data_IF_871045257651
#
_entry.id   IF_871045257651
#
_cell.length_a   1.000
_cell.length_b   1.000
_cell.length_c   1.000
_cell.angle_alpha   90.00
_cell.angle_beta   90.00
_cell.angle_gamma   90.00
#
_symmetry.space_group_name_H-M   'P 1'
#
loop_
_entity.id
_entity.type
_entity.pdbx_description
1 polymer ?
#
# COMPACT_ATOMS: atom_id res chain seq x y z
N UNK A 1 3.22 14.69 6.28
CA UNK A 1 1.75 13.71 6.11
C UNK A 1 1.22 13.10 7.43
N UNK A 2 2.00 12.70 7.95
CA UNK A 2 1.75 11.95 9.00
C UNK A 2 1.98 13.05 9.95
N UNK A 3 1.25 13.25 11.32
CA UNK A 3 1.45 14.39 12.27
C UNK A 3 1.06 13.67 13.53
N UNK A 4 1.27 14.05 14.88
CA UNK A 4 0.55 13.68 16.49
C UNK A 4 -0.27 14.14 16.29
N UNK A 5 -0.61 15.24 15.22
CA UNK A 5 -2.44 15.69 15.24
C UNK A 5 -2.84 14.69 14.00
N UNK A 6 -4.01 14.29 14.59
CA UNK A 6 -4.59 12.92 13.73
C UNK A 6 -5.24 13.95 12.57
N UNK A 7 -6.06 14.77 12.88
CA UNK A 7 -7.07 15.53 12.57
C UNK A 7 -5.85 16.11 10.90
N UNK A 8 -4.83 16.72 11.49
CA UNK A 8 -4.23 17.19 10.29
C UNK A 8 -3.64 15.93 9.06
N UNK A 9 -3.37 14.87 9.91
CA UNK A 9 -3.03 13.48 9.46
C UNK A 9 -4.34 13.45 8.06
N UNK A 10 -5.56 13.01 7.96
CA UNK A 10 -6.68 13.62 7.95
C UNK A 10 -6.90 14.20 6.50
N UNK A 11 -6.51 15.51 6.88
CA UNK A 11 -6.52 16.63 6.44
C UNK A 11 -5.08 16.11 5.02
N UNK A 12 -4.36 15.87 5.33
CA UNK A 12 -3.18 16.11 4.12
C UNK A 12 -3.11 14.46 3.79
N UNK A 13 -3.93 13.64 4.13
CA UNK A 13 -4.29 12.31 3.16
C UNK A 13 -5.21 12.27 1.88
N UNK A 14 -6.09 13.42 3.05
CA UNK A 14 -7.56 13.31 1.97
C UNK A 14 -6.80 14.69 0.71
N UNK A 15 -5.74 15.25 0.94
CA UNK A 15 -5.72 16.11 -0.22
C UNK A 15 -4.53 15.83 -0.89
N UNK A 16 -3.59 14.82 -0.64
CA UNK A 16 -2.59 14.04 -1.26
C UNK A 16 -3.68 13.04 -2.21
N UNK A 17 -4.86 13.01 -2.01
CA UNK A 17 -5.99 11.97 -2.57
C UNK A 17 -6.36 12.66 -4.03
N UNK A 18 -7.00 14.15 -3.66
CA UNK A 18 -7.60 15.04 -4.47
C UNK A 18 -6.71 15.49 -5.35
N UNK A 19 -5.19 15.83 -5.46
CA UNK A 19 -3.91 16.00 -6.05
C UNK A 19 -3.73 14.96 -6.96
N UNK A 20 -3.83 14.05 -6.50
CA UNK A 20 -3.11 13.01 -7.63
C UNK A 20 -4.31 12.46 -8.25
N UNK A 21 -5.36 12.54 -8.00
CA UNK A 21 -6.64 12.49 -8.59
C UNK A 21 -6.76 13.61 -10.10
N UNK A 22 -6.38 14.62 -9.61
CA UNK A 22 -6.22 15.80 -10.69
C UNK A 22 -5.11 15.60 -11.62
N UNK A 23 -4.00 15.27 -10.86
CA UNK A 23 -2.85 14.69 -12.13
C UNK A 23 -3.31 13.34 -12.56
N UNK A 24 -4.29 12.56 -12.17
CA UNK A 24 -4.99 10.93 -13.30
C UNK A 24 -5.80 11.88 -14.20
N UNK A 25 -6.64 12.76 -13.83
CA UNK A 25 -7.78 13.87 -14.52
C UNK A 25 -6.57 14.54 -15.77
N UNK A 26 -5.81 15.05 -15.62
CA UNK A 26 -4.73 15.86 -16.33
C UNK A 26 -3.79 14.60 -17.17
N UNK A 27 -3.68 13.77 -16.97
CA UNK A 27 -2.88 12.47 -17.86
C UNK A 27 -3.88 12.03 -18.73
N UNK A 28 -4.76 11.85 -17.98
CA UNK A 28 -6.06 11.04 -18.86
C UNK A 28 -7.09 11.47 -20.04
N UNK A 29 -6.16 13.22 -19.88
CA UNK A 29 -6.63 14.47 -21.06
C UNK A 29 -5.74 14.49 -21.83
N UNK A 30 -4.33 13.75 -21.84
CA UNK A 30 -3.01 14.14 -22.81
C UNK A 30 -3.17 12.90 -24.01
N UNK A 31 -3.39 13.30 -25.13
CA UNK A 31 -3.29 12.39 -27.09
C UNK A 31 -2.40 11.36 -26.44
N UNK A 32 -1.12 11.72 -25.87
CA UNK A 32 -0.36 10.74 -25.91
C UNK A 32 0.05 9.31 -24.83
N UNK A 33 -1.28 9.33 -23.90
CA UNK A 33 -1.77 8.60 -22.93
C UNK A 33 -2.56 7.61 -23.21
N UNK A 34 -2.19 6.31 -23.15
CA UNK A 34 -2.93 5.14 -23.30
C UNK A 34 -4.44 5.34 -21.75
N UNK A 35 -5.10 5.54 -21.63
CA UNK A 35 -6.05 5.85 -20.59
C UNK A 35 -5.92 4.41 -19.49
N UNK A 36 -6.07 3.01 -20.73
CA UNK A 36 -6.10 1.58 -20.61
C UNK A 36 -4.96 1.07 -19.59
N UNK A 37 -3.48 2.01 -19.54
CA UNK A 37 -2.93 1.49 -18.86
C UNK A 37 -2.48 2.32 -17.88
N UNK A 38 -3.31 3.39 -17.34
CA UNK A 38 -3.42 4.51 -16.46
C UNK A 38 -3.24 3.60 -15.09
N UNK A 39 -2.17 3.78 -13.82
CA UNK A 39 -1.70 3.29 -13.21
C UNK A 39 -1.39 4.15 -12.07
N UNK A 40 -0.93 3.25 -10.66
CA UNK A 40 -0.31 4.58 -9.78
C UNK A 40 0.30 3.15 -8.98
N UNK A 41 1.61 3.70 -8.41
CA UNK A 41 2.61 3.45 -6.94
C UNK A 41 3.20 3.77 -6.52
N UNK A 42 3.83 3.04 -5.15
CA UNK A 42 4.10 4.37 -4.57
C UNK A 42 4.69 3.27 -3.11
N UNK A 43 5.85 3.74 -2.43
CA UNK A 43 6.67 2.84 -1.24
C UNK A 43 6.08 3.24 0.15
N UNK A 44 6.13 2.52 1.11
CA UNK A 44 5.52 2.71 2.69
C UNK A 44 4.35 3.75 2.14
N UNK A 45 4.41 4.97 3.16
CA UNK A 45 3.41 5.70 2.84
C UNK A 45 2.31 6.04 1.61
N UNK A 46 3.85 6.04 0.20
CA UNK A 46 3.15 6.54 -0.75
C UNK A 46 1.84 4.94 -1.18
N UNK A 47 2.43 3.87 -0.83
CA UNK A 47 1.78 2.60 -1.26
C UNK A 47 0.44 2.13 -0.63
N UNK A 48 -0.24 3.28 0.57
CA UNK A 48 -0.99 2.93 1.98
C UNK A 48 -2.07 4.19 1.01
N UNK A 49 -1.18 5.67 0.14
CA UNK A 49 -1.83 6.54 -0.68
C UNK A 49 -2.40 6.15 -2.19
N UNK A 50 -1.59 5.53 -2.69
CA UNK A 50 -1.71 4.36 -3.94
C UNK A 50 -2.89 3.75 -4.00
N UNK A 51 -3.44 2.91 -3.05
CA UNK A 51 -4.34 1.93 -2.62
C UNK A 51 -5.26 2.75 -2.65
N UNK A 52 -5.45 4.14 -1.20
CA UNK A 52 -6.38 5.06 -1.30
C UNK A 52 -6.81 5.79 -2.01
N UNK A 53 -5.63 6.27 -3.04
CA UNK A 53 -6.18 6.84 -4.49
C UNK A 53 -7.09 5.91 -5.13
N UNK A 54 -6.42 4.92 -5.16
CA UNK A 54 -6.98 3.56 -6.55
C UNK A 54 -8.11 3.78 -5.93
N UNK A 55 -8.90 3.23 -4.69
CA UNK A 55 -10.19 2.91 -4.45
C UNK A 55 -10.84 4.44 -4.89
N UNK A 56 -10.54 5.63 -4.70
CA UNK A 56 -11.74 7.01 -5.06
C UNK A 56 -11.66 7.14 -6.53
N UNK A 57 -10.69 6.68 -6.85
CA UNK A 57 -10.33 6.92 -8.71
C UNK A 57 -10.51 5.92 -9.67
N UNK A 58 -11.39 5.90 -10.46
CA UNK A 58 -11.96 5.14 -11.76
C UNK A 58 -11.22 4.73 -12.75
N UNK A 59 -10.42 5.54 -13.03
CA UNK A 59 -9.19 5.94 -14.06
C UNK A 59 -8.18 5.16 -14.07
N UNK A 60 -7.47 4.89 -12.77
CA UNK A 60 -6.58 4.10 -12.25
C UNK A 60 -6.70 2.75 -12.36
N UNK A 61 -6.19 2.01 -13.54
CA UNK A 61 -6.65 0.20 -13.89
C UNK A 61 -5.92 -0.50 -13.25
N UNK A 62 -4.31 0.15 -13.05
CA UNK A 62 -3.05 -0.21 -12.57
C UNK A 62 -2.56 -0.17 -11.43
N UNK A 63 -2.65 -1.06 -10.53
CA UNK A 63 -2.53 -0.47 -9.17
C UNK A 63 -1.13 -1.77 -8.34
N UNK A 64 -0.32 -1.11 -7.85
CA UNK A 64 1.36 -2.04 -7.28
C UNK A 64 1.13 -0.97 -6.46
N UNK A 65 1.16 -0.95 -4.89
CA UNK A 65 1.36 -0.50 -3.81
C UNK A 65 2.71 -1.49 -2.99
N UNK A 66 3.63 -1.18 -2.72
CA UNK A 66 4.78 -1.36 -1.70
C UNK A 66 4.89 -1.10 -0.58
N UNK A 67 5.06 -1.96 0.22
CA UNK A 67 5.20 -1.87 1.64
C UNK A 67 4.07 -1.41 1.86
N UNK A 68 2.91 -1.77 1.98
CA UNK A 68 1.62 -0.62 1.99
C UNK A 68 1.11 -1.57 2.87
N UNK A 69 -0.15 -1.38 3.25
CA UNK A 69 -1.20 -1.82 4.19
C UNK A 69 -2.41 -1.42 4.29
N UNK A 70 -3.54 -1.71 4.98
CA UNK A 70 -4.30 -1.67 5.57
C UNK A 70 -4.80 -1.30 7.00
N UNK A 71 -6.54 -0.92 7.29
CA UNK A 71 -6.31 -0.60 9.08
C UNK A 71 -4.99 0.29 9.63
N UNK A 72 -5.35 1.68 8.76
CA UNK A 72 -4.46 2.46 8.98
C UNK A 72 -4.08 3.27 10.36
N UNK A 73 -5.27 3.18 11.14
CA UNK A 73 -4.93 3.17 13.00
C UNK A 73 -4.31 2.38 13.48
N UNK A 74 -4.46 0.98 12.82
CA UNK A 74 -3.64 -0.16 13.40
C UNK A 74 -2.00 -0.11 13.00
N UNK A 75 -1.63 0.43 11.97
CA UNK A 75 -0.53 0.65 11.20
C UNK A 75 0.42 1.77 12.05
N UNK A 76 -0.61 2.78 12.14
CA UNK A 76 0.26 4.03 12.98
C UNK A 76 0.55 3.72 14.28
N UNK A 77 -0.46 2.70 14.95
CA UNK A 77 -0.26 2.78 16.09
C UNK A 77 0.62 1.43 16.70
N UNK A 78 0.83 0.40 16.10
CA UNK A 78 2.16 -0.79 16.10
C UNK A 78 3.48 -0.32 15.38
N UNK A 79 3.73 0.32 14.53
CA UNK A 79 4.62 0.89 13.67
C UNK A 79 5.52 1.18 14.61
N UNK A 80 6.71 0.91 14.54
CA UNK A 80 8.09 1.23 15.61
C UNK A 80 8.22 2.45 14.91
N UNK A 81 8.39 2.90 13.99
CA UNK A 81 8.58 4.37 13.53
C UNK A 81 7.81 5.61 13.90
N UNK A 82 6.18 5.11 14.25
CA UNK A 82 5.22 5.87 14.87
C UNK A 82 5.27 5.70 16.70
N UNK A 83 6.10 5.34 17.19
CA UNK A 83 6.02 5.22 18.70
C UNK A 83 5.92 6.54 19.42
N UNK A 84 6.50 7.02 19.06
CA UNK A 84 6.80 8.64 19.91
C UNK A 84 4.81 9.51 19.53
N UNK A 85 4.61 8.82 18.40
CA UNK A 85 3.00 9.36 18.21
C UNK A 85 2.52 8.28 18.91
N UNK A 86 2.39 7.28 18.87
CA UNK A 86 2.14 6.48 20.25
C UNK A 86 2.04 6.60 21.36
N UNK A 87 3.09 7.50 22.15
CA UNK A 87 3.21 7.94 23.07
C UNK A 87 2.53 9.05 23.78
N UNK A 88 2.73 9.88 22.51
CA UNK A 88 1.94 11.03 22.49
C UNK A 88 0.43 11.28 22.87
N UNK A 89 0.00 10.51 21.78
CA UNK A 89 -1.84 9.65 21.88
C UNK A 89 -2.38 9.08 22.93
N UNK A 90 -1.12 8.33 23.64
CA UNK A 90 -1.66 8.18 24.57
C UNK A 90 -1.64 8.58 26.04
N UNK A 91 -0.86 9.68 26.09
CA UNK A 91 -0.53 10.83 27.26
C UNK A 91 -1.43 11.88 27.14
N UNK A 92 -2.11 11.71 25.56
CA UNK A 92 -3.43 12.43 25.90
C UNK A 92 -4.94 11.73 25.75
N UNK A 93 -4.45 10.23 26.33
CA UNK A 93 -6.05 9.82 26.83
C UNK A 93 -6.43 9.06 25.02
N UNK A 94 -5.98 9.22 23.82
CA UNK A 94 -6.05 8.49 22.64
C UNK A 94 -6.16 6.77 22.87
N UNK A 95 -7.05 6.29 22.23
CA UNK A 95 -6.65 4.61 22.26
C UNK A 95 -6.63 4.34 20.68
N UNK A 96 -5.90 3.09 20.11
CA UNK A 96 -5.81 2.35 19.21
C UNK A 96 -7.48 2.73 18.32
N UNK A 97 -8.55 2.40 19.38
CA UNK A 97 -9.89 1.96 18.18
C UNK A 97 -10.51 3.26 18.20
N UNK A 98 -10.13 4.72 18.83
CA UNK A 98 -10.25 5.39 18.43
C UNK A 98 -9.71 6.38 17.48
N UNK A 99 -7.94 6.04 17.32
CA UNK A 99 -7.04 6.36 16.06
C UNK A 99 -7.61 5.94 15.29
N UNK A 100 -8.03 4.61 15.16
CA UNK A 100 -8.96 3.69 14.13
C UNK A 100 -10.15 4.31 13.25
N UNK A 101 -11.06 4.88 14.20
CA UNK A 101 -12.18 5.67 14.25
C UNK A 101 -11.86 7.09 13.55
N UNK A 102 -10.48 7.72 13.91
CA UNK A 102 -11.06 9.04 13.68
C UNK A 102 -9.75 8.86 12.30
N UNK A 103 -8.97 7.94 11.72
CA UNK A 103 -8.82 7.97 9.88
C UNK A 103 -9.70 6.99 9.14
N UNK A 104 -10.24 6.44 9.85
CA UNK A 104 -11.26 5.56 8.79
C UNK A 104 -11.72 6.20 7.34
N UNK A 105 -11.92 7.39 7.02
CA UNK A 105 -11.99 8.14 6.11
C UNK A 105 -10.78 8.07 5.07
N UNK A 106 -9.32 7.57 5.61
CA UNK A 106 -8.35 7.99 4.86
C UNK A 106 -7.93 6.24 5.13
N UNK A 107 -8.40 5.77 5.14
CA UNK A 107 -7.72 3.97 5.43
C UNK A 107 -8.08 3.10 4.01
N UNK A 108 -7.12 2.96 3.25
CA UNK A 108 -7.56 1.95 1.98
C UNK A 108 -7.86 0.39 2.50
N UNK A 109 -8.54 0.72 3.30
CA UNK A 109 -9.65 -0.58 3.54
C UNK A 109 -11.46 -0.11 3.77
N UNK A 110 -11.22 0.70 3.53
CA UNK A 110 -12.79 1.06 3.37
C UNK A 110 -13.74 1.06 2.34
N UNK A 111 -12.76 1.59 1.06
CA UNK A 111 -13.53 1.31 0.26
C UNK A 111 -12.82 0.42 -0.82
N UNK A 112 -12.14 -0.65 -0.51
CA UNK A 112 -11.43 -1.57 -0.58
C UNK A 112 -12.09 -2.66 -2.20
N UNK A 113 -13.17 -2.65 -2.09
CA UNK A 113 -14.17 -3.20 -2.46
C UNK A 113 -14.04 -2.47 -4.28
N UNK A 114 -13.66 -1.15 -4.25
CA UNK A 114 -13.72 -0.35 -5.37
C UNK A 114 -11.96 -1.21 -6.43
N UNK A 115 -11.22 -1.71 -5.44
CA UNK A 115 -9.77 -2.13 -6.19
C UNK A 115 -10.36 -3.90 -6.54
N UNK A 116 -11.42 -4.63 -6.30
CA UNK A 116 -11.68 -5.79 -6.64
C UNK A 116 -11.77 -5.45 -8.44
N UNK A 117 -11.15 -7.15 -8.95
CA UNK A 117 -11.29 -6.69 -10.78
C UNK A 117 -10.16 -5.58 -11.29
N UNK A 118 -9.39 -4.94 -10.66
CA UNK A 118 -8.52 -4.06 -10.84
C UNK A 118 -7.41 -4.94 -11.30
N UNK A 119 -6.83 -4.66 -12.15
CA UNK A 119 -5.26 -5.07 -12.34
C UNK A 119 -3.91 -4.66 -11.01
N UNK A 120 -3.87 -5.82 -9.96
CA UNK A 120 -2.77 -5.07 -9.00
C UNK A 120 -2.21 -6.16 -7.95
N UNK A 121 -0.73 -5.70 -7.94
CA UNK A 121 0.25 -6.52 -7.52
C UNK A 121 0.80 -5.86 -5.97
N UNK A 122 0.59 -6.71 -5.44
CA UNK A 122 1.57 -6.27 -3.71
C UNK A 122 2.66 -6.37 -3.69
N UNK A 123 3.24 -5.87 -3.57
CA UNK A 123 4.61 -6.33 -2.35
C UNK A 123 5.31 -5.74 -1.10
N UNK A 124 5.33 -6.88 -0.37
CA UNK A 124 4.98 -6.47 1.25
C UNK A 124 6.24 -7.71 1.39
N UNK A 125 6.78 -6.97 2.89
CA UNK A 125 7.75 -7.42 3.96
C UNK A 125 7.58 -8.09 4.77
N UNK A 126 7.99 -9.58 5.09
CA UNK A 126 7.29 -10.72 6.15
C UNK A 126 8.02 -10.03 7.48
N UNK A 127 8.98 -9.25 7.88
CA UNK A 127 9.35 -8.60 9.01
C UNK A 127 9.61 -6.95 9.31
N UNK A 128 8.23 -6.99 8.27
CA UNK A 128 8.20 -5.69 8.39
C UNK A 128 7.49 -5.11 10.06
N UNK A 129 8.06 -4.23 11.06
CA UNK A 129 7.85 -3.58 12.09
C UNK A 129 7.61 -1.95 11.40
N UNK A 130 7.34 -1.58 11.13
CA UNK A 130 6.28 -0.42 10.22
C UNK A 130 5.00 -0.46 9.55
N UNK A 131 4.72 -1.45 8.66
CA UNK A 131 3.80 -1.80 8.49
C UNK A 131 3.70 -3.60 8.69
N UNK A 132 2.53 -3.48 9.70
CA UNK A 132 2.75 -4.92 10.15
C UNK A 132 2.61 -6.33 9.09
N UNK A 133 2.85 -7.25 8.58
CA UNK A 133 2.22 -8.30 7.98
C UNK A 133 0.50 -8.53 8.06
N UNK A 134 0.19 -8.45 9.14
CA UNK A 134 -1.36 -8.52 9.29
C UNK A 134 -2.07 -7.24 8.89
N UNK A 135 -1.47 -5.73 8.66
CA UNK A 135 -2.63 -4.60 7.86
C UNK A 135 -1.99 -4.61 6.86
N UNK A 136 -0.85 -5.20 5.80
CA UNK A 136 -0.67 -5.74 4.12
C UNK A 136 -1.89 -6.79 4.16
N UNK A 137 -2.26 -7.75 4.86
CA UNK A 137 -3.16 -9.06 4.70
C UNK A 137 -4.32 -8.37 4.87
N UNK A 138 -4.87 -7.19 5.40
CA UNK A 138 -6.04 -6.90 5.93
C UNK A 138 -6.34 -5.86 4.24
N UNK A 139 -5.55 -5.14 3.53
CA UNK A 139 -5.96 -4.76 2.22
C UNK A 139 -5.70 -5.60 1.22
N UNK A 140 -4.87 -7.06 1.25
CA UNK A 140 -5.29 -7.97 0.51
C UNK A 140 -6.56 -8.48 0.21
N UNK A 141 -6.86 -9.15 1.29
CA UNK A 141 -8.32 -9.63 2.06
C UNK A 141 -9.48 -8.70 0.75
N UNK A 142 -9.21 -7.14 1.46
CA UNK A 142 -10.47 -6.56 1.72
C UNK A 142 -10.37 -6.10 -0.44
N UNK A 143 -9.54 -5.59 -1.24
CA UNK A 143 -8.71 -5.68 -2.06
C UNK A 143 -9.21 -7.13 -3.42
N UNK A 144 -9.68 -8.38 -2.62
CA UNK A 144 -9.89 -9.29 -3.38
C UNK A 144 -8.97 -10.69 -3.97
N UNK A 145 -7.87 -10.29 -2.85
CA UNK A 145 -6.77 -11.24 -2.93
C UNK A 145 -5.82 -11.16 -4.29
N UNK A 146 -5.46 -9.88 -4.38
CA UNK A 146 -4.35 -9.93 -5.62
C UNK A 146 -3.27 -10.43 -4.94
N UNK A 147 -2.65 -10.65 -6.50
CA UNK A 147 -0.87 -11.45 -5.87
C UNK A 147 -0.23 -10.53 -5.48
N UNK A 148 0.36 -11.33 -4.32
CA UNK A 148 1.28 -10.48 -3.60
C UNK A 148 2.85 -11.69 -3.30
N UNK A 149 3.90 -10.26 -3.23
CA UNK A 149 5.54 -10.60 -3.28
C UNK A 149 5.39 -10.65 -2.10
N UNK A 150 6.26 -11.57 -0.79
CA UNK A 150 6.77 -11.51 0.45
C UNK A 150 7.95 -11.50 0.21
N UNK A 151 8.80 -10.40 0.60
CA UNK A 151 10.46 -9.83 0.76
C UNK A 151 10.00 -10.21 2.16
N UNK A 152 11.68 -11.38 2.37
CA UNK A 152 11.80 -11.87 3.32
C UNK A 152 12.99 -10.91 4.44
N UNK A 153 12.72 -9.70 4.48
CA UNK A 153 13.07 -8.49 4.89
C UNK A 153 12.22 -7.88 5.93
N UNK A 154 12.76 -6.69 6.53
CA UNK A 154 12.42 -5.61 7.44
C UNK A 154 11.96 -4.45 6.29
N UNK A 155 11.28 -3.29 6.96
CA UNK A 155 10.98 -2.25 5.88
C UNK A 155 11.98 -1.84 5.35
N UNK A 156 13.16 -1.18 6.36
CA UNK A 156 14.33 -1.01 5.63
C UNK A 156 15.26 -1.46 4.86
N UNK A 157 14.88 -2.82 5.56
CA UNK A 157 16.17 -3.82 4.45
C UNK A 157 15.19 -4.42 3.25
N UNK A 158 14.07 -4.12 2.70
CA UNK A 158 13.91 -3.85 1.57
C UNK A 158 14.54 -3.22 0.87
N UNK A 159 14.88 -2.21 1.21
CA UNK A 159 15.97 -1.09 0.09
C UNK A 159 17.12 -2.10 -1.01
N UNK A 160 17.26 -3.32 0.15
CA UNK A 160 18.47 -3.97 -1.23
C UNK A 160 17.46 -5.38 -1.82
N UNK A 161 16.36 -5.27 -1.84
CA UNK A 161 15.78 -5.56 -2.96
C UNK A 161 15.14 -4.53 -4.15
N UNK A 162 15.32 -3.12 -3.87
CA UNK A 162 15.02 -2.16 -4.88
C UNK A 162 15.26 -2.49 -6.46
N UNK A 163 16.21 -3.29 -6.60
CA UNK A 163 16.96 -3.49 -8.21
C UNK A 163 15.74 -4.63 -8.30
N UNK A 164 15.21 -5.64 -8.14
CA UNK A 164 14.48 -6.45 -8.28
C UNK A 164 12.63 -5.57 -7.94
N UNK A 165 12.41 -4.44 -7.40
CA UNK A 165 11.62 -4.34 -6.74
C UNK A 165 11.01 -2.97 -8.62
N UNK A 166 12.17 -2.65 -8.60
CA UNK A 166 11.98 -1.87 -9.98
C UNK A 166 12.04 -2.65 -11.27
N UNK A 167 12.39 -3.46 -11.31
CA UNK A 167 12.12 -4.87 -12.20
C UNK A 167 10.85 -5.21 -12.29
N UNK A 168 10.35 -5.25 -11.26
CA UNK A 168 8.89 -6.23 -11.19
C UNK A 168 7.65 -5.19 -10.88
N UNK A 169 8.16 -3.74 -10.69
CA UNK A 169 6.90 -2.58 -11.40
C UNK A 169 7.32 -2.17 -12.58
N UNK A 170 8.47 -2.48 -13.62
CA UNK A 170 8.40 -2.23 -14.83
C UNK A 170 7.63 -3.17 -15.46
N UNK A 171 7.85 -3.97 -14.99
CA UNK A 171 7.06 -6.07 -15.94
C UNK A 171 5.52 -5.47 -15.52
N UNK A 172 5.53 -5.31 -14.14
CA UNK A 172 4.01 -4.85 -14.07
C UNK A 172 3.33 -3.66 -14.89
N UNK A 173 3.86 -2.50 -15.06
CA UNK A 173 3.19 -1.34 -16.02
C UNK A 173 3.48 -1.39 -17.32
N UNK A 174 4.04 -2.63 -17.59
CA UNK A 174 4.60 -3.03 -19.62
C UNK A 174 3.23 -3.20 -19.93
N UNK A 175 2.64 -2.98 -21.06
CA UNK A 175 1.84 -3.64 -21.63
C UNK A 175 1.31 -5.58 -21.92
N UNK A 176 0.16 -6.29 -21.32
CA UNK A 176 0.38 -7.23 -21.22
C UNK A 176 0.71 -7.93 -23.07
N UNK A 177 0.49 -7.86 -23.69
CA UNK A 177 0.93 -8.30 -25.24
C UNK A 177 2.48 -8.27 -24.90
N UNK A 178 3.61 -7.65 -24.61
CA UNK A 178 4.76 -7.35 -24.10
C UNK A 178 5.12 -8.33 -22.87
N UNK A 179 4.18 -8.62 -22.14
CA UNK A 179 4.49 -9.48 -21.03
C UNK A 179 4.03 -11.09 -21.06
N UNK A 180 4.83 -11.70 -21.96
CA UNK A 180 4.34 -12.72 -22.51
C UNK A 180 4.02 -13.87 -21.20
N UNK A 181 4.31 -13.42 -20.48
CA UNK A 181 4.11 -14.85 -18.97
C UNK A 181 3.23 -14.09 -18.22
N UNK A 182 1.96 -14.76 -18.17
CA UNK A 182 1.26 -15.27 -17.12
C UNK A 182 2.14 -14.74 -15.65
N UNK A 183 1.52 -13.79 -15.18
CA UNK A 183 2.01 -13.86 -13.45
C UNK A 183 1.55 -15.30 -12.61
N UNK A 184 2.92 -15.96 -12.65
CA UNK A 184 2.54 -17.24 -12.06
C UNK A 184 3.60 -16.25 -10.69
N UNK A 185 2.49 -16.86 -9.17
CA UNK A 185 3.01 -16.53 -8.17
C UNK A 185 4.34 -17.36 -8.10
N UNK A 186 5.49 -17.33 -7.58
CA UNK A 186 6.59 -18.02 -6.92
C UNK A 186 5.81 -18.76 -6.05
N UNK A 187 6.25 -20.05 -5.98
CA UNK A 187 5.87 -21.03 -4.89
C UNK A 187 6.41 -20.61 -3.49
N UNK A 188 5.68 -21.19 -2.48
CA UNK A 188 5.89 -20.36 -0.87
C UNK A 188 7.07 -21.04 -0.92
N UNK A 189 8.00 -20.27 -0.58
CA UNK A 189 9.32 -21.03 0.06
C UNK A 189 8.69 -21.66 1.37
N UNK A 190 9.08 -23.05 1.09
CA UNK A 190 9.04 -23.67 2.04
C UNK A 190 9.80 -23.16 3.25
N UNK A 191 9.12 -23.65 4.23
CA UNK A 191 9.43 -23.22 5.60
C UNK A 191 10.97 -24.23 6.22
N UNK A 192 12.03 -22.92 6.11
CA UNK A 192 13.24 -23.79 6.67
C UNK A 192 13.01 -24.19 8.16
N UNK A 193 12.84 -25.49 7.99
CA UNK A 193 12.79 -26.07 9.54
C UNK A 193 14.38 -25.83 10.54
N UNK A 194 14.08 -25.27 11.50
CA UNK A 194 14.86 -24.75 12.19
C UNK A 194 15.57 -26.00 13.05
N UNK A 195 16.76 -25.75 12.82
CA UNK A 195 17.28 -26.91 13.70
C UNK A 195 18.20 -26.55 15.13
N UNK A 196 18.18 -27.15 15.91
CA UNK A 196 18.60 -26.38 17.52
C UNK A 196 19.91 -26.51 17.48
N UNK A 197 20.45 -25.60 17.95
CA UNK A 197 22.10 -25.92 18.70
C UNK A 197 21.67 -24.99 20.01
#
# INVERSE_FOLDING_TARGET
MVSHDVSQTVEAMTQAVQDIRCAAAWLAAQPEVDTTQLGITGISLGGIVSALVAEAEPRIGNVLPVLAGGKFGATAWESDELRGSREFWESQGLTADKLAEMVRDVDPVTHAQNLRGRRMLMINAKRDRVIPPHCAEALWSAAGKPPIIWWNTTHYSAAWRLPEGISRMVQFFSPLEAAGTTFVSPPAERAQKQQPE
#
